data_IF_473530282315
#
_entry.id   IF_473530282315
#
_cell.length_a   1.000
_cell.length_b   1.000
_cell.length_c   1.000
_cell.angle_alpha   90.00
_cell.angle_beta   90.00
_cell.angle_gamma   90.00
#
_symmetry.space_group_name_H-M   'P 1'
#
loop_
_entity.id
_entity.type
_entity.pdbx_description
1 polymer ?
#
# COMPACT_ATOMS: atom_id res chain seq x y z
N UNK A 1 1.39 15.46 -4.59
CA UNK A 1 1.16 14.25 -5.29
C UNK A 1 0.72 12.83 -3.62
N UNK A 2 -0.45 12.32 -3.87
CA UNK A 2 -1.32 12.28 -2.70
C UNK A 2 -0.37 10.66 -3.13
N UNK A 3 -0.48 9.76 -1.20
CA UNK A 3 -0.58 8.50 -1.30
C UNK A 3 -0.93 7.60 -2.70
N UNK A 4 -2.27 7.71 -2.99
CA UNK A 4 -3.60 6.92 -3.58
C UNK A 4 -2.51 6.98 -5.27
N UNK A 5 -2.18 8.82 -5.35
CA UNK A 5 -1.64 9.24 -6.68
C UNK A 5 -0.29 8.26 -7.45
N UNK A 6 0.55 8.42 -5.83
CA UNK A 6 1.65 7.37 -6.03
C UNK A 6 1.44 6.15 -6.36
N UNK A 7 0.77 5.22 -5.31
CA UNK A 7 0.45 3.80 -5.72
C UNK A 7 -0.46 3.21 -7.32
N UNK A 8 -1.31 4.32 -7.28
CA UNK A 8 -1.72 4.16 -9.04
C UNK A 8 -0.58 4.14 -10.45
N UNK A 9 0.01 5.19 -9.94
CA UNK A 9 1.29 4.88 -10.84
C UNK A 9 2.24 3.74 -11.17
N UNK A 10 2.32 3.03 -9.83
CA UNK A 10 3.17 1.67 -9.70
C UNK A 10 1.99 0.48 -9.90
N UNK A 11 0.48 0.72 -10.73
CA UNK A 11 0.04 -0.02 -11.18
C UNK A 11 -1.40 -0.61 -9.80
N UNK A 12 -1.18 -0.01 -8.39
CA UNK A 12 -1.70 -0.40 -7.22
C UNK A 12 -3.37 0.23 -7.51
N UNK A 13 -4.28 -0.46 -7.38
CA UNK A 13 -5.64 0.48 -7.22
C UNK A 13 -5.81 0.17 -5.20
N UNK A 14 -6.76 1.05 -5.00
CA UNK A 14 -6.99 1.38 -4.10
C UNK A 14 -8.55 0.82 -3.23
N UNK A 15 -8.46 0.25 -1.90
CA UNK A 15 -9.69 0.06 -1.80
C UNK A 15 -9.48 0.08 -0.04
N UNK A 16 -11.03 0.60 0.04
CA UNK A 16 -10.76 1.78 1.58
C UNK A 16 -12.16 0.58 2.15
N UNK A 17 -11.60 0.06 3.52
CA UNK A 17 -12.45 -0.51 4.33
C UNK A 17 -12.35 0.18 5.72
N UNK A 18 -13.09 -0.14 6.69
CA UNK A 18 -13.37 0.35 8.13
C UNK A 18 -12.06 0.37 9.25
N UNK A 19 -11.33 -1.04 8.70
CA UNK A 19 -10.74 -1.45 9.67
C UNK A 19 -9.16 -1.30 8.99
N UNK A 20 -9.17 -1.34 7.18
CA UNK A 20 -7.67 -0.83 6.81
C UNK A 20 -7.82 0.13 5.67
N UNK A 21 -6.44 0.85 5.49
CA UNK A 21 -6.62 0.59 3.77
C UNK A 21 -5.61 -0.69 2.82
N UNK A 22 -6.14 -1.03 1.76
CA UNK A 22 -5.50 -1.80 0.52
C UNK A 22 -5.19 -1.02 -0.18
N UNK A 23 -3.93 -1.60 -1.16
CA UNK A 23 -3.72 -1.65 -2.20
C UNK A 23 -3.15 -2.85 -3.06
N UNK A 24 -3.69 -2.71 -4.17
CA UNK A 24 -3.91 -4.22 -4.72
C UNK A 24 -3.23 -4.06 -6.21
N UNK A 25 -2.38 -4.71 -6.55
CA UNK A 25 -1.82 -5.15 -8.20
C UNK A 25 -1.58 -6.57 -8.54
N UNK A 26 -2.52 -6.60 -9.39
CA UNK A 26 -2.05 -7.75 -9.98
C UNK A 26 -1.22 -7.94 -11.35
N UNK A 27 -0.26 -8.56 -11.12
CA UNK A 27 0.84 -9.05 -12.35
C UNK A 27 0.66 -10.32 -12.40
N UNK A 28 -0.20 -9.96 -13.88
CA UNK A 28 -0.68 -10.91 -14.82
C UNK A 28 -1.70 -11.52 -15.04
N UNK A 29 -2.52 -12.14 -15.89
CA UNK A 29 -3.74 -12.70 -15.51
C UNK A 29 -3.14 -14.47 -15.25
N UNK A 30 -2.03 -14.80 -15.20
CA UNK A 30 -1.49 -16.02 -15.54
C UNK A 30 -0.71 -16.30 -13.94
N UNK A 31 -0.42 -15.33 -13.46
CA UNK A 31 -0.11 -15.53 -11.71
C UNK A 31 -0.74 -15.05 -11.07
N UNK A 32 -0.30 -16.08 -9.93
CA UNK A 32 -1.50 -15.91 -8.41
C UNK A 32 -0.52 -14.81 -7.56
N UNK A 33 -0.05 -14.29 -8.00
CA UNK A 33 1.25 -13.26 -7.33
C UNK A 33 0.13 -11.85 -7.23
N UNK A 34 -0.58 -12.22 -6.29
CA UNK A 34 -1.60 -10.98 -6.48
C UNK A 34 -0.59 -9.98 -5.70
N UNK A 35 -0.26 -8.62 -5.85
CA UNK A 35 0.55 -7.69 -4.52
C UNK A 35 -0.32 -7.02 -4.08
N UNK A 36 -0.54 -7.14 -2.47
CA UNK A 36 -0.88 -6.37 -1.54
C UNK A 36 -0.41 -5.91 -0.55
N UNK A 37 -0.49 -4.40 -0.52
CA UNK A 37 -0.21 -3.78 0.92
C UNK A 37 -1.37 -3.43 1.49
N UNK A 38 -1.93 -3.92 2.85
CA UNK A 38 -2.40 -3.38 4.15
C UNK A 38 -1.78 -2.17 4.89
N UNK A 39 -2.95 -1.46 5.25
CA UNK A 39 -1.98 0.09 5.99
C UNK A 39 -3.85 -0.09 7.37
N UNK A 40 -2.97 -0.89 8.47
CA UNK A 40 -4.01 -1.48 9.75
C UNK A 40 -3.63 0.13 10.67
N UNK A 41 -5.66 0.55 10.63
CA UNK A 41 -6.00 1.79 11.39
C UNK A 41 -5.58 1.88 12.87
N UNK A 42 -5.71 0.17 13.11
CA UNK A 42 -6.54 -0.17 15.04
C UNK A 42 -5.12 -0.03 15.23
N UNK A 43 -3.83 -0.78 14.54
CA UNK A 43 -2.36 -1.21 14.97
C UNK A 43 -1.19 -0.12 14.40
N UNK A 44 -1.76 0.77 13.35
CA UNK A 44 -0.57 1.77 12.83
C UNK A 44 0.45 0.79 12.09
N UNK A 45 0.13 -0.44 11.96
CA UNK A 45 0.81 -1.22 10.76
C UNK A 45 0.56 -1.85 9.62
N UNK A 46 1.75 -1.56 8.94
CA UNK A 46 1.66 -2.23 7.29
C UNK A 46 2.07 -3.20 7.08
N UNK A 47 1.33 -3.80 6.45
CA UNK A 47 1.43 -5.56 5.81
C UNK A 47 1.38 -5.67 4.48
N UNK A 48 2.63 -6.63 3.83
CA UNK A 48 2.59 -7.18 2.91
C UNK A 48 2.77 -8.74 2.46
N UNK A 49 1.69 -9.18 2.29
CA UNK A 49 1.48 -10.74 2.92
C UNK A 49 2.44 -11.72 1.52
N UNK A 50 2.58 -10.91 0.71
CA UNK A 50 3.72 -11.70 -0.47
C UNK A 50 5.45 -11.45 -0.41
N UNK A 51 6.03 -12.52 -0.99
CA UNK A 51 7.65 -12.51 -1.12
C UNK A 51 8.21 -11.52 -1.74
N UNK A 52 7.78 -10.54 -2.04
CA UNK A 52 8.14 -9.46 -3.47
C UNK A 52 8.96 -8.06 -1.55
N UNK A 53 10.16 -8.47 -2.08
CA UNK A 53 10.39 -6.98 -1.32
C UNK A 53 9.54 -5.66 -1.53
N UNK A 54 10.04 -4.57 -0.31
CA UNK A 54 9.57 -3.18 -1.06
C UNK A 54 10.92 -2.57 -1.47
N UNK A 55 9.97 -2.51 -2.98
CA UNK A 55 11.09 -1.18 -3.66
C UNK A 55 10.83 0.22 -3.45
N UNK A 56 11.57 0.78 -3.48
CA UNK A 56 12.57 2.72 -3.18
C UNK A 56 10.83 3.19 -3.87
N UNK A 57 10.12 3.04 -5.07
CA UNK A 57 9.14 3.59 -5.23
C UNK A 57 8.21 3.31 -3.93
N UNK A 58 7.44 2.11 -4.19
CA UNK A 58 6.71 1.46 -3.04
C UNK A 58 6.85 2.26 -1.36
N UNK A 59 8.27 2.39 -0.88
CA UNK A 59 8.20 2.70 -0.10
C UNK A 59 8.13 4.37 -0.06
N UNK A 60 8.42 5.16 -1.06
CA UNK A 60 7.96 6.61 -0.97
C UNK A 60 6.33 6.44 -0.82
N UNK A 61 5.72 5.73 -2.00
CA UNK A 61 4.38 5.99 -1.60
C UNK A 61 3.56 5.06 -0.08
N UNK A 62 4.45 4.43 0.70
CA UNK A 62 3.58 4.04 1.71
C UNK A 62 4.00 4.86 2.66
N UNK A 63 5.37 5.91 2.58
CA UNK A 63 6.16 6.94 3.60
C UNK A 63 4.46 8.28 3.65
N UNK A 64 4.07 8.22 2.24
CA UNK A 64 3.22 9.51 2.24
C UNK A 64 2.02 8.96 2.56
N UNK A 65 1.70 7.60 2.68
CA UNK A 65 0.28 7.05 3.12
C UNK A 65 0.66 7.34 4.71
N UNK A 66 1.57 6.71 5.22
CA UNK A 66 1.30 7.18 7.07
C UNK A 66 1.90 8.43 7.52
N UNK A 67 2.38 9.73 5.96
CA UNK A 67 1.98 10.79 6.90
C UNK A 67 0.65 11.39 6.39
N UNK A 68 0.03 11.11 5.59
CA UNK A 68 -1.22 11.41 5.32
C UNK A 68 -2.35 10.84 6.53
N UNK A 69 -2.45 9.45 6.94
CA UNK A 69 -3.21 8.75 7.78
C UNK A 69 -2.53 9.55 9.45
N UNK A 70 -1.46 10.56 9.71
CA UNK A 70 -0.84 10.72 10.57
C UNK A 70 -0.16 10.06 12.02
N UNK A 71 -0.13 8.89 10.95
CA UNK A 71 1.17 8.06 12.10
C UNK A 71 2.37 8.02 11.95
N UNK A 72 3.04 9.12 11.48
CA UNK A 72 4.09 10.00 12.41
C UNK A 72 4.26 11.00 12.84
N UNK A 73 4.80 11.16 14.62
CA UNK A 73 4.34 11.58 14.81
C UNK A 73 6.30 12.68 14.53
N UNK A 74 6.03 13.92 14.96
CA UNK A 74 6.93 14.69 14.87
C UNK A 74 8.54 14.61 15.84
#
# INVERSE_FOLDING_TARGET
MSAKEMFEKLGYKQEIHIAYILYIKNEDDYSQDEQRIFFHHDTETINKPFTGGINAKELQAINKQVEELGWLDE
#
